data_IF_481687522227
#
_entry.id   IF_481687522227
#
_cell.length_a   1.000
_cell.length_b   1.000
_cell.length_c   1.000
_cell.angle_alpha   90.00
_cell.angle_beta   90.00
_cell.angle_gamma   90.00
#
_symmetry.space_group_name_H-M   'P 1'
#
loop_
_entity.id
_entity.type
_entity.pdbx_description
1 polymer ?
#
# COMPACT_ATOMS: atom_id res chain seq x y z
N UNK A 1 -14.39 -10.34 7.22
CA UNK A 1 -13.98 -9.81 8.10
C UNK A 1 -13.77 -7.64 7.53
N UNK A 2 -13.24 -7.73 6.68
CA UNK A 2 -12.82 -6.30 5.90
C UNK A 2 -14.17 -5.70 5.41
N UNK A 3 -15.36 -5.88 5.42
CA UNK A 3 -15.93 -5.15 4.67
C UNK A 3 -16.79 -4.59 5.85
N UNK A 4 -17.05 -5.62 7.35
CA UNK A 4 -17.34 -4.93 7.96
C UNK A 4 -16.79 -3.64 8.95
N UNK A 5 -15.53 -3.34 8.62
CA UNK A 5 -14.11 -2.28 9.18
C UNK A 5 -14.89 -0.97 7.71
N UNK A 6 -15.33 -1.70 6.38
CA UNK A 6 -15.44 -0.23 5.85
C UNK A 6 -17.80 0.28 5.96
N UNK A 7 -17.99 -0.13 6.51
CA UNK A 7 -19.36 -0.20 6.63
C UNK A 7 -19.45 1.16 7.12
N UNK A 8 -18.86 1.99 7.47
CA UNK A 8 -18.74 3.35 8.17
C UNK A 8 -18.15 4.18 6.72
N UNK A 9 -17.52 3.68 5.85
CA UNK A 9 -17.41 4.58 4.53
C UNK A 9 -18.41 4.07 3.17
N UNK A 10 -19.22 3.94 2.59
CA UNK A 10 -19.44 3.80 1.55
C UNK A 10 -19.14 4.39 0.86
N UNK A 11 -18.31 4.83 0.36
CA UNK A 11 -17.23 5.32 -0.80
C UNK A 11 -16.31 4.04 -1.22
N UNK A 12 -16.02 3.35 0.02
CA UNK A 12 -15.31 2.27 0.24
C UNK A 12 -15.59 0.95 -0.20
N UNK A 13 -17.15 1.10 0.50
CA UNK A 13 -17.73 -0.02 -0.22
C UNK A 13 -18.06 -0.24 -1.70
N UNK A 14 -18.28 1.11 -2.45
CA UNK A 14 -18.98 1.11 -3.26
C UNK A 14 -17.32 1.13 -4.44
N UNK A 15 -16.13 1.58 -3.69
CA UNK A 15 -14.80 1.20 -4.59
C UNK A 15 -14.67 -0.74 -4.74
N UNK A 16 -15.06 -1.41 -3.31
CA UNK A 16 -14.95 -2.61 -3.11
C UNK A 16 -15.84 -3.37 -4.02
N UNK A 17 -17.00 -2.63 -4.29
CA UNK A 17 -18.02 -3.57 -5.04
C UNK A 17 -17.38 -3.93 -6.64
N UNK A 18 -17.26 -2.76 -6.71
CA UNK A 18 -16.65 -2.25 -8.29
C UNK A 18 -15.83 -3.09 -8.69
N UNK A 19 -14.50 -2.81 -7.65
CA UNK A 19 -13.65 -3.68 -7.70
C UNK A 19 -13.45 -5.12 -8.10
N UNK A 20 -14.40 -5.80 -7.18
CA UNK A 20 -14.90 -7.37 -7.47
C UNK A 20 -16.22 -7.90 -8.32
N UNK A 21 -16.73 -6.52 -9.00
CA UNK A 21 -17.29 -6.77 -10.39
C UNK A 21 -16.58 -6.36 -11.30
N UNK A 22 -15.44 -6.22 -11.84
CA UNK A 22 -15.11 -6.35 -12.78
C UNK A 22 -14.94 -4.78 -13.30
N UNK A 23 -14.92 -3.83 -12.40
CA UNK A 23 -14.84 -2.26 -12.50
C UNK A 23 -13.14 -1.99 -12.75
N UNK A 24 -12.05 -3.07 -13.12
CA UNK A 24 -10.80 -3.23 -13.30
C UNK A 24 -10.45 -3.22 -14.06
N UNK A 25 -11.55 -3.78 -15.86
CA UNK A 25 -11.24 -4.39 -16.86
C UNK A 25 -10.57 -2.76 -17.86
N UNK A 26 -10.77 -2.19 -16.99
CA UNK A 26 -10.10 -0.88 -17.49
C UNK A 26 -8.83 -0.27 -17.18
N UNK A 27 -8.31 -1.49 -16.11
CA UNK A 27 -6.75 -1.22 -15.57
C UNK A 27 -6.12 -2.46 -15.70
N UNK A 28 -6.55 -3.60 -15.28
CA UNK A 28 -5.93 -4.92 -15.33
C UNK A 28 -6.07 -5.62 -16.82
N UNK A 29 -5.63 -5.85 -17.64
CA UNK A 29 -6.06 -6.52 -19.01
C UNK A 29 -5.91 -7.88 -18.65
N UNK A 30 -7.00 -8.65 -19.18
CA UNK A 30 -7.22 -10.09 -18.78
C UNK A 30 -6.19 -10.84 -19.77
N UNK A 31 -5.63 -11.99 -18.67
CA UNK A 31 -4.43 -12.72 -19.40
C UNK A 31 -5.24 -14.35 -19.76
N UNK A 32 -4.74 -14.56 -20.74
CA UNK A 32 -5.06 -16.07 -21.14
C UNK A 32 -3.95 -17.06 -20.42
N UNK A 33 -4.53 -17.75 -18.72
CA UNK A 33 -4.03 -18.82 -18.52
C UNK A 33 -3.74 -20.00 -19.24
N UNK A 34 -4.32 -20.45 -20.34
CA UNK A 34 -4.34 -21.32 -21.21
C UNK A 34 -2.48 -21.50 -22.07
N UNK A 35 -2.16 -20.17 -22.40
CA UNK A 35 -0.85 -20.19 -22.80
C UNK A 35 -0.06 -20.22 -22.41
N UNK A 36 0.32 -19.99 -20.76
CA UNK A 36 1.45 -19.72 -19.72
C UNK A 36 2.27 -21.01 -19.68
N UNK A 37 3.32 -20.92 -19.35
CA UNK A 37 4.20 -22.11 -19.10
C UNK A 37 3.87 -22.55 -17.36
N UNK A 38 3.81 -24.19 -17.52
CA UNK A 38 4.17 -24.14 -15.97
C UNK A 38 4.85 -23.58 -15.09
N UNK A 39 5.83 -23.00 -15.13
CA UNK A 39 6.72 -22.03 -14.24
C UNK A 39 6.55 -20.93 -14.12
N UNK A 40 5.82 -20.22 -15.29
CA UNK A 40 5.48 -18.59 -15.06
C UNK A 40 4.16 -18.67 -13.87
N UNK A 41 3.40 -20.10 -14.15
CA UNK A 41 1.93 -20.07 -13.05
C UNK A 41 2.81 -20.62 -12.15
N UNK A 42 3.72 -20.98 -11.65
CA UNK A 42 4.23 -21.25 -10.51
C UNK A 42 4.61 -19.79 -10.06
N UNK A 43 5.79 -19.38 -10.74
CA UNK A 43 5.94 -17.20 -10.24
C UNK A 43 5.03 -16.24 -9.98
N UNK A 44 3.51 -16.73 -10.52
CA UNK A 44 2.37 -15.49 -10.72
C UNK A 44 1.88 -16.02 -8.75
N UNK A 45 1.87 -17.33 -8.53
CA UNK A 45 1.18 -18.05 -7.60
C UNK A 45 2.21 -17.49 -6.38
N UNK A 46 3.45 -17.43 -6.43
CA UNK A 46 4.57 -17.30 -5.65
C UNK A 46 4.25 -15.71 -5.27
N UNK A 47 4.06 -15.29 -6.40
CA UNK A 47 3.99 -13.65 -6.25
C UNK A 47 2.82 -13.28 -5.23
N UNK A 48 1.58 -13.94 -5.91
CA UNK A 48 0.57 -13.65 -4.66
C UNK A 48 0.68 -14.15 -3.62
N UNK A 49 1.22 -15.17 -3.15
CA UNK A 49 2.09 -15.53 -1.81
C UNK A 49 2.69 -14.69 -0.97
N UNK A 50 4.06 -14.06 -1.38
CA UNK A 50 4.38 -12.83 -1.38
C UNK A 50 3.98 -11.62 -1.35
N UNK A 51 3.21 -11.46 -1.91
CA UNK A 51 2.69 -9.89 -1.47
C UNK A 51 1.87 -9.51 -2.14
N UNK A 52 0.22 -9.81 -1.18
CA UNK A 52 -0.93 -9.40 -1.87
C UNK A 52 -1.54 -8.22 -3.14
N UNK A 53 -0.77 -7.17 -2.23
CA UNK A 53 -1.13 -5.42 -2.45
C UNK A 53 -0.10 -5.89 -4.19
N UNK A 54 1.18 -6.21 -3.91
CA UNK A 54 2.03 -5.75 -5.59
C UNK A 54 1.68 -6.97 -6.86
N UNK A 55 1.56 -8.00 -6.07
CA UNK A 55 0.93 -8.95 -7.55
C UNK A 55 -0.47 -8.33 -8.14
N UNK A 56 -1.23 -7.71 -7.32
CA UNK A 56 -2.72 -6.67 -8.49
C UNK A 56 -1.86 -5.49 -9.31
N UNK A 57 -0.60 -5.01 -8.56
CA UNK A 57 -0.13 -3.67 -9.53
C UNK A 57 0.46 -4.74 -10.39
N UNK A 58 1.37 -5.81 -10.57
CA UNK A 58 2.11 -6.43 -11.39
C UNK A 58 1.44 -7.17 -12.54
N UNK A 59 0.50 -7.33 -12.23
CA UNK A 59 -0.36 -8.13 -12.95
C UNK A 59 -1.59 -7.22 -13.62
N UNK A 60 -1.50 -5.88 -13.53
CA UNK A 60 -2.24 -4.82 -14.37
C UNK A 60 -1.05 -4.56 -15.49
N UNK A 61 0.42 -4.98 -15.55
CA UNK A 61 1.39 -4.68 -16.55
C UNK A 61 1.31 -5.07 -17.61
N UNK A 62 1.57 -4.35 -18.87
CA UNK A 62 1.16 -4.88 -20.16
C UNK A 62 1.74 -6.93 -20.27
N UNK A 63 1.66 -7.48 -21.37
CA UNK A 63 1.78 -8.90 -21.20
C UNK A 63 3.83 -8.91 -21.17
N UNK A 64 4.23 -8.43 -22.14
CA UNK A 64 5.40 -8.12 -22.53
C UNK A 64 6.59 -7.52 -20.72
N UNK A 65 5.91 -6.52 -20.40
CA UNK A 65 7.03 -6.49 -19.09
C UNK A 65 6.38 -7.37 -17.73
N UNK A 66 5.05 -7.94 -17.98
CA UNK A 66 4.74 -8.10 -16.59
C UNK A 66 5.61 -9.61 -15.92
N UNK A 67 5.96 -10.65 -17.17
CA UNK A 67 6.56 -11.67 -17.00
C UNK A 67 8.31 -11.20 -16.28
N UNK A 68 9.02 -10.04 -17.08
CA UNK A 68 9.87 -9.82 -16.73
C UNK A 68 10.17 -9.11 -15.28
N UNK A 69 8.89 -8.72 -14.73
CA UNK A 69 8.65 -7.70 -13.86
C UNK A 69 8.22 -9.00 -12.64
N UNK A 70 7.91 -9.61 -12.85
CA UNK A 70 7.50 -10.91 -11.72
C UNK A 70 8.72 -11.70 -11.57
N UNK A 71 9.33 -11.89 -12.61
CA UNK A 71 10.42 -12.47 -12.20
C UNK A 71 11.73 -11.98 -11.29
N UNK A 72 11.84 -10.35 -11.84
CA UNK A 72 12.47 -9.56 -11.33
C UNK A 72 12.15 -9.44 -9.63
N UNK A 73 10.76 -9.04 -9.17
CA UNK A 73 10.28 -8.85 -8.10
C UNK A 73 10.97 -10.07 -7.02
N UNK A 74 10.23 -11.81 -7.48
CA UNK A 74 10.63 -12.95 -6.87
C UNK A 74 11.96 -12.88 -6.36
N UNK A 75 13.03 -12.62 -8.10
CA UNK A 75 14.72 -12.93 -7.37
C UNK A 75 15.02 -11.48 -6.98
N UNK A 76 14.68 -10.66 -5.99
CA UNK A 76 14.86 -9.60 -5.19
C UNK A 76 14.19 -10.39 -3.75
N UNK A 77 13.29 -10.59 -3.94
CA UNK A 77 12.42 -10.63 -2.74
C UNK A 77 13.36 -12.29 -2.03
N UNK A 78 13.71 -13.19 -3.33
CA UNK A 78 14.84 -14.38 -2.45
C UNK A 78 16.43 -13.51 -1.98
N UNK A 79 16.56 -12.57 -2.48
CA UNK A 79 18.12 -11.92 -2.48
C UNK A 79 17.44 -11.35 -0.74
N UNK A 80 16.00 -10.67 -0.57
CA UNK A 80 15.78 -9.57 0.47
C UNK A 80 15.69 -10.96 1.97
N UNK A 81 14.91 -12.13 1.35
CA UNK A 81 14.73 -13.14 2.01
C UNK A 81 16.36 -13.68 3.22
N UNK A 82 17.41 -13.70 2.52
CA UNK A 82 18.86 -13.89 2.38
C UNK A 82 19.41 -12.98 3.25
N UNK A 83 19.34 -11.45 2.89
CA UNK A 83 19.62 -10.35 3.26
C UNK A 83 19.39 -10.38 4.89
N UNK A 84 17.89 -10.60 4.97
CA UNK A 84 17.19 -10.28 6.63
C UNK A 84 17.11 -11.86 7.03
N UNK A 85 18.02 -12.39 6.63
CA UNK A 85 18.13 -13.47 7.91
C UNK A 85 19.15 -13.64 8.98
N UNK A 86 19.18 -13.13 10.07
CA UNK A 86 20.28 -12.93 10.79
C UNK A 86 20.63 -14.29 11.02
N UNK A 87 19.76 -15.44 11.11
CA UNK A 87 20.21 -16.49 11.57
C UNK A 87 21.47 -17.09 10.38
N UNK A 88 21.57 -16.67 9.69
CA UNK A 88 22.85 -16.65 8.40
C UNK A 88 24.02 -16.34 9.47
N UNK A 89 24.99 -16.89 9.59
CA UNK A 89 26.52 -15.95 10.04
C UNK A 89 27.28 -15.38 8.74
N UNK A 90 27.62 -13.92 8.94
CA UNK A 90 28.38 -13.35 7.90
C UNK A 90 29.17 -13.88 7.21
N UNK A 91 29.74 -14.67 7.20
CA UNK A 91 31.12 -15.35 6.69
C UNK A 91 30.27 -16.40 5.39
N UNK A 92 29.39 -16.57 5.93
CA UNK A 92 28.21 -17.28 4.50
C UNK A 92 27.29 -16.71 4.31
N UNK A 93 26.67 -15.60 4.66
CA UNK A 93 25.89 -14.67 3.90
C UNK A 93 26.67 -13.47 3.06
N UNK A 94 27.26 -13.02 3.16
CA UNK A 94 28.19 -11.69 2.26
C UNK A 94 28.73 -12.66 1.42
N UNK A 95 29.83 -13.32 1.54
CA UNK A 95 30.23 -14.12 -0.03
C UNK A 95 28.66 -14.65 -1.10
N UNK A 96 27.59 -15.19 -0.47
CA UNK A 96 26.33 -15.68 -1.13
C UNK A 96 25.73 -14.54 -1.58
N UNK A 97 25.80 -13.35 -1.06
CA UNK A 97 24.95 -11.59 -1.71
C UNK A 97 25.86 -11.78 -2.68
N UNK A 98 26.74 -11.24 -2.55
CA UNK A 98 27.90 -10.47 -3.84
C UNK A 98 27.37 -12.01 -5.12
N UNK A 99 27.49 -13.17 -4.86
CA UNK A 99 27.43 -14.26 -5.62
C UNK A 99 26.02 -14.38 -6.14
N UNK A 100 24.65 -14.10 -5.87
CA UNK A 100 23.40 -13.92 -5.75
C UNK A 100 23.28 -14.44 -7.01
N UNK A 101 23.73 -13.20 -8.13
CA UNK A 101 23.36 -12.97 -9.32
C UNK A 101 23.96 -14.17 -10.37
N UNK A 102 24.94 -14.62 -9.75
CA UNK A 102 25.60 -15.90 -10.82
C UNK A 102 24.84 -17.51 -10.64
N UNK A 103 24.35 -17.10 -9.34
CA UNK A 103 23.53 -18.13 -8.69
C UNK A 103 22.25 -18.62 -9.76
N UNK A 104 21.80 -17.38 -10.45
CA UNK A 104 20.63 -17.13 -11.12
C UNK A 104 20.92 -18.12 -12.31
N UNK A 105 22.18 -18.44 -12.50
CA UNK A 105 22.69 -18.85 -13.85
C UNK A 105 22.70 -20.53 -13.53
N UNK A 106 22.69 -20.86 -12.49
CA UNK A 106 22.05 -22.22 -11.93
C UNK A 106 20.99 -22.86 -11.88
N UNK A 107 20.47 -23.52 -12.26
CA UNK A 107 18.77 -24.19 -12.62
C UNK A 107 18.98 -25.01 -11.46
N UNK A 108 19.90 -25.69 -11.14
CA UNK A 108 19.50 -26.66 -9.39
C UNK A 108 19.70 -25.84 -8.33
N UNK A 109 20.09 -24.71 -8.36
CA UNK A 109 20.44 -24.01 -6.98
C UNK A 109 19.39 -23.44 -6.08
N UNK A 110 19.46 -23.54 -5.05
CA UNK A 110 18.05 -23.77 -3.80
C UNK A 110 18.65 -23.59 -2.75
N UNK A 111 18.32 -22.44 -1.90
CA UNK A 111 18.41 -21.91 -0.43
C UNK A 111 17.78 -22.33 0.07
N UNK A 112 17.95 -23.33 1.76
CA UNK A 112 16.48 -23.92 2.04
C UNK A 112 17.12 -23.21 4.31
N UNK A 113 17.71 -22.50 4.30
CA UNK A 113 17.91 -22.20 5.19
C UNK A 113 17.73 -20.40 5.98
N UNK A 114 16.40 -19.96 5.04
CA UNK A 114 16.12 -18.56 5.58
C UNK A 114 15.35 -18.51 6.58
N UNK A 115 15.25 -17.50 7.49
CA UNK A 115 14.09 -17.02 8.66
C UNK A 115 13.96 -15.54 9.16
N UNK A 116 14.24 -14.26 8.69
CA UNK A 116 14.05 -13.14 9.22
C UNK A 116 13.00 -12.42 8.46
N UNK A 117 13.20 -10.93 9.37
CA UNK A 117 13.02 -9.89 10.23
C UNK A 117 13.24 -8.77 10.31
N UNK A 118 13.72 -7.98 9.30
CA UNK A 118 13.59 -6.30 9.54
C UNK A 118 15.02 -5.63 9.93
N UNK A 119 14.97 -4.27 8.96
CA UNK A 119 15.92 -3.42 8.93
C UNK A 119 16.39 -2.12 9.70
N UNK A 120 17.13 -1.24 9.26
CA UNK A 120 17.67 -0.43 10.28
C UNK A 120 18.22 0.97 9.89
N UNK A 121 17.93 2.16 10.92
CA UNK A 121 18.30 3.64 10.30
C UNK A 121 18.09 4.66 12.43
N UNK A 122 17.68 4.22 12.92
CA UNK A 122 16.69 4.80 14.68
C UNK A 122 18.61 5.21 14.98
N UNK A 123 19.92 5.10 14.89
CA UNK A 123 20.88 5.23 15.89
C UNK A 123 20.87 6.40 16.78
N UNK A 124 20.40 7.73 15.77
CA UNK A 124 20.91 9.08 16.25
C UNK A 124 19.97 9.37 17.53
N UNK A 125 19.05 8.77 17.52
CA UNK A 125 17.88 9.09 18.68
C UNK A 125 17.99 8.32 19.92
N UNK A 126 18.39 6.91 19.91
CA UNK A 126 18.32 6.22 20.77
C UNK A 126 19.50 5.49 20.66
N UNK A 127 19.99 4.64 21.94
CA UNK A 127 21.38 3.49 21.78
C UNK A 127 20.29 2.28 21.22
N UNK A 128 18.67 2.11 21.69
CA UNK A 128 18.32 0.71 21.48
C UNK A 128 17.02 0.88 21.16
N UNK A 129 16.66 0.36 19.79
CA UNK A 129 15.23 0.76 19.31
C UNK A 129 14.23 -0.29 19.92
N UNK A 130 14.73 -0.91 20.92
CA UNK A 130 13.37 -1.02 21.66
C UNK A 130 12.93 -0.23 22.84
N UNK A 131 13.35 0.74 23.26
CA UNK A 131 13.21 1.75 24.14
C UNK A 131 12.18 2.61 23.41
N UNK A 132 11.77 2.57 22.16
CA UNK A 132 10.81 3.78 21.11
C UNK A 132 9.27 2.88 21.65
N UNK A 133 9.18 1.06 22.02
CA UNK A 133 8.33 1.13 22.37
C UNK A 133 7.55 1.26 24.24
N UNK A 134 8.32 1.72 24.74
CA UNK A 134 8.62 1.93 25.73
C UNK A 134 7.45 4.01 26.04
N UNK A 135 6.15 3.85 26.52
CA UNK A 135 5.86 5.04 26.90
C UNK A 135 6.27 6.01 27.29
N UNK A 136 8.05 6.16 28.42
CA UNK A 136 8.62 7.08 28.58
C UNK A 136 9.55 7.94 27.89
N UNK A 137 9.22 7.10 26.62
CA UNK A 137 10.37 7.34 25.27
C UNK A 137 9.66 7.73 24.27
N UNK A 138 8.23 8.09 24.19
CA UNK A 138 7.27 8.83 23.22
C UNK A 138 7.70 10.14 22.40
N UNK A 139 7.98 10.78 23.48
CA UNK A 139 8.26 12.13 22.84
C UNK A 139 9.62 11.98 21.93
N UNK A 140 10.39 11.56 21.70
CA UNK A 140 11.42 11.27 21.24
C UNK A 140 11.39 10.04 20.23
N UNK A 141 10.39 9.32 20.44
CA UNK A 141 10.25 8.12 19.40
C UNK A 141 9.40 9.03 18.12
N UNK A 142 8.27 9.81 18.72
CA UNK A 142 7.55 10.69 17.43
C UNK A 142 8.20 11.75 16.63
N UNK A 143 9.35 12.63 17.84
CA UNK A 143 10.41 13.15 16.67
C UNK A 143 11.19 12.44 15.86
N UNK A 144 11.63 11.56 16.37
CA UNK A 144 12.51 10.77 15.01
C UNK A 144 11.55 10.03 13.95
N UNK A 145 10.42 9.58 14.40
CA UNK A 145 9.39 9.51 13.37
C UNK A 145 9.05 10.51 12.20
N UNK A 146 8.68 11.46 12.72
CA UNK A 146 8.91 12.93 12.35
C UNK A 146 9.81 13.54 11.01
N UNK A 147 11.10 13.16 11.74
CA UNK A 147 11.92 13.52 11.06
C UNK A 147 12.39 12.30 9.81
N UNK A 148 12.01 10.80 10.13
CA UNK A 148 12.02 9.81 8.97
C UNK A 148 11.05 10.25 7.69
N UNK A 149 9.61 10.75 7.97
CA UNK A 149 8.71 11.42 7.41
C UNK A 149 9.29 12.45 6.48
N UNK A 150 9.79 13.27 7.53
CA UNK A 150 10.34 14.80 6.46
C UNK A 150 11.11 14.84 5.61
N UNK A 151 12.50 13.65 5.89
CA UNK A 151 13.28 13.36 4.94
C UNK A 151 12.69 12.68 3.87
N UNK A 152 11.51 12.08 3.79
CA UNK A 152 10.83 10.79 2.91
C UNK A 152 9.96 11.99 1.87
N UNK A 153 9.56 13.28 2.57
CA UNK A 153 8.84 13.91 1.99
C UNK A 153 9.58 14.88 0.76
N UNK A 154 11.25 14.79 1.00
CA UNK A 154 11.68 15.58 0.02
C UNK A 154 11.74 14.86 -1.37
N UNK A 155 11.06 13.96 -1.33
CA UNK A 155 11.68 12.89 -2.37
C UNK A 155 10.20 13.36 -3.24
N UNK A 156 9.01 14.03 -2.81
CA UNK A 156 7.77 14.18 -3.69
C UNK A 156 8.11 15.15 -5.08
N UNK A 157 9.26 16.07 -5.07
CA UNK A 157 9.44 16.39 -6.23
C UNK A 157 9.92 15.65 -7.49
N UNK A 158 10.70 14.79 -7.34
CA UNK A 158 11.53 13.80 -7.81
C UNK A 158 10.42 12.67 -8.06
N UNK A 159 9.66 12.02 -7.47
CA UNK A 159 8.26 10.90 -7.35
C UNK A 159 7.47 11.30 -8.72
N UNK A 160 7.19 12.65 -8.49
CA UNK A 160 6.30 13.54 -9.97
C UNK A 160 6.91 13.66 -11.16
N UNK A 161 8.35 14.24 -10.90
CA UNK A 161 8.58 14.46 -12.42
C UNK A 161 9.14 13.04 -12.72
N UNK A 162 9.28 11.83 -12.53
CA UNK A 162 9.63 10.50 -12.84
C UNK A 162 8.33 10.08 -13.64
N UNK A 163 6.50 10.67 -13.03
CA UNK A 163 5.96 9.52 -13.58
C UNK A 163 5.14 10.52 -14.61
N UNK A 164 5.67 12.39 -14.19
CA UNK A 164 5.33 13.04 -15.54
C UNK A 164 6.02 12.34 -16.84
N UNK A 165 7.06 11.56 -16.64
CA UNK A 165 7.16 11.63 -17.68
C UNK A 165 7.40 9.88 -18.81
N UNK A 166 6.39 8.97 -17.54
CA UNK A 166 5.63 8.21 -18.18
C UNK A 166 4.26 7.88 -19.26
N UNK A 167 4.26 7.22 -20.20
CA UNK A 167 3.65 7.95 -21.41
C UNK A 167 2.66 6.40 -21.80
N UNK A 168 3.42 5.02 -20.96
CA UNK A 168 2.53 3.96 -21.10
C UNK A 168 1.87 3.98 -19.81
N UNK A 169 0.34 3.32 -20.20
CA UNK A 169 -0.18 3.80 -19.42
C UNK A 169 -0.26 2.28 -17.85
N UNK A 170 -0.40 1.11 -18.44
CA UNK A 170 -0.18 0.37 -17.67
C UNK A 170 1.15 0.35 -16.85
N UNK A 171 2.40 1.01 -17.13
CA UNK A 171 3.42 1.66 -16.80
C UNK A 171 3.29 2.81 -15.85
N UNK A 172 2.52 3.44 -15.99
CA UNK A 172 1.63 4.66 -15.13
C UNK A 172 1.46 4.26 -13.99
N UNK A 173 0.15 3.47 -14.10
CA UNK A 173 -0.19 3.20 -13.01
C UNK A 173 0.57 1.86 -12.10
N UNK A 174 1.29 1.12 -12.83
CA UNK A 174 2.41 0.60 -12.07
C UNK A 174 3.51 1.24 -11.15
N UNK A 175 3.32 2.66 -11.36
CA UNK A 175 4.08 3.11 -10.74
C UNK A 175 3.63 4.11 -9.99
N UNK A 176 2.36 4.39 -10.30
CA UNK A 176 1.70 5.87 -9.53
C UNK A 176 0.91 4.93 -8.27
N UNK A 177 0.43 3.92 -8.36
CA UNK A 177 0.01 3.42 -7.48
C UNK A 177 0.58 3.23 -6.09
N UNK A 178 1.91 2.12 -5.68
CA UNK A 178 2.89 2.25 -4.68
C UNK A 178 3.02 3.67 -4.24
N UNK A 179 3.07 4.90 -5.47
CA UNK A 179 3.30 6.34 -5.25
C UNK A 179 2.23 7.22 -4.09
N UNK A 180 1.04 6.81 -4.35
CA UNK A 180 0.04 7.08 -3.31
C UNK A 180 -0.31 6.48 -2.22
N UNK A 181 -0.39 5.32 -2.27
CA UNK A 181 -0.03 3.98 -1.30
C UNK A 181 0.97 4.98 -0.19
N UNK A 182 2.12 5.35 -0.89
CA UNK A 182 3.27 5.62 0.26
C UNK A 182 2.82 7.05 0.95
N UNK A 183 2.42 7.90 -0.14
CA UNK A 183 2.21 9.03 0.39
C UNK A 183 0.65 9.27 1.78
N UNK A 184 -0.11 8.27 0.93
CA UNK A 184 -1.19 7.94 2.30
C UNK A 184 -0.40 7.14 3.52
N UNK A 185 0.18 6.44 3.48
CA UNK A 185 1.20 5.53 4.91
C UNK A 185 2.04 6.58 5.28
N UNK A 186 2.86 7.25 4.96
CA UNK A 186 3.16 8.51 5.39
C UNK A 186 2.31 9.87 6.33
N UNK A 187 1.32 9.73 5.92
CA UNK A 187 0.34 10.67 6.67
C UNK A 187 -0.18 9.87 7.86
N UNK A 188 -0.15 8.28 7.79
CA UNK A 188 -0.97 7.66 8.87
C UNK A 188 -0.02 7.76 9.91
N UNK A 189 1.16 7.20 9.95
CA UNK A 189 2.18 7.73 10.27
C UNK A 189 2.75 8.87 10.79
N UNK A 190 2.37 9.90 10.65
CA UNK A 190 2.75 11.03 10.83
C UNK A 190 2.21 11.35 12.59
N UNK A 191 3.23 11.91 12.80
CA UNK A 191 2.77 12.77 14.44
C UNK A 191 2.12 11.55 15.27
N UNK A 192 1.82 9.95 15.23
CA UNK A 192 1.06 9.01 15.22
C UNK A 192 1.69 7.82 16.53
N UNK A 193 1.74 7.93 17.96
CA UNK A 193 2.36 7.02 18.90
C UNK A 193 1.51 5.35 18.20
N UNK A 194 0.84 5.23 17.92
CA UNK A 194 0.18 4.20 17.42
C UNK A 194 1.67 3.21 16.66
N UNK A 195 2.36 3.97 15.72
CA UNK A 195 3.19 3.76 15.00
C UNK A 195 4.04 2.65 16.06
N UNK A 196 4.48 2.97 17.06
CA UNK A 196 4.98 2.21 18.49
C UNK A 196 4.96 1.21 19.02
N UNK A 197 3.53 1.26 18.75
CA UNK A 197 2.46 0.31 20.23
C UNK A 197 1.14 -0.84 19.27
N UNK A 198 1.46 -0.44 18.07
CA UNK A 198 0.57 -1.76 17.11
C UNK A 198 1.09 -1.24 15.32
N UNK A 199 0.03 -1.76 15.11
CA UNK A 199 -0.14 -1.65 13.76
C UNK A 199 -1.10 -0.71 12.96
N UNK A 200 0.02 0.26 12.31
CA UNK A 200 -0.17 1.49 11.45
C UNK A 200 -0.97 0.84 9.97
N UNK A 201 -1.95 0.79 9.67
CA UNK A 201 -2.31 0.25 8.20
C UNK A 201 -3.52 0.64 7.42
N UNK A 202 -3.39 1.45 6.21
CA UNK A 202 -4.30 1.47 5.41
C UNK A 202 -5.93 0.66 5.69
N UNK A 203 -7.11 1.25 5.72
CA UNK A 203 -7.80 0.06 5.16
C UNK A 203 -7.89 -0.49 3.86
N UNK A 204 -8.28 -1.82 3.46
CA UNK A 204 -8.42 -2.39 2.52
C UNK A 204 -9.41 -1.54 1.26
N UNK A 205 -10.64 -0.81 1.88
CA UNK A 205 -11.31 -0.39 1.00
C UNK A 205 -10.84 1.22 0.30
N UNK A 206 -10.17 1.71 1.09
CA UNK A 206 -9.29 3.31 1.05
C UNK A 206 -8.39 2.83 -0.22
N UNK A 207 -7.44 1.97 0.27
CA UNK A 207 -6.46 1.33 -1.03
C UNK A 207 -7.03 1.01 -2.48
N UNK A 208 -8.12 0.49 -2.15
CA UNK A 208 -8.72 0.30 -3.59
C UNK A 208 -9.19 1.46 -4.18
N UNK A 209 -9.94 2.63 -3.13
CA UNK A 209 -10.28 3.73 -3.41
C UNK A 209 -9.02 4.65 -4.54
N UNK A 210 -7.94 4.67 -3.79
CA UNK A 210 -6.52 4.98 -4.38
C UNK A 210 -6.60 4.38 -5.35
N UNK A 211 -5.74 2.93 -5.39
CA UNK A 211 -5.81 2.23 -7.17
C UNK A 211 -6.92 2.98 -8.21
N UNK A 212 -7.97 3.07 -8.03
CA UNK A 212 -9.23 2.80 -8.94
C UNK A 212 -8.52 4.74 -9.36
N UNK A 213 -8.58 5.68 -8.35
CA UNK A 213 -8.26 7.00 -8.05
C UNK A 213 -6.68 7.18 -9.00
N UNK A 214 -5.75 6.48 -9.48
CA UNK A 214 -4.37 6.78 -9.33
C UNK A 214 -4.05 6.60 -10.96
N UNK A 215 -5.26 6.82 -12.23
CA UNK A 215 -5.37 6.60 -13.93
C UNK A 215 -4.46 7.45 -14.35
N UNK A 216 -4.27 8.64 -13.85
CA UNK A 216 -3.91 10.06 -14.30
C UNK A 216 -3.01 10.51 -13.64
N UNK A 217 -2.02 11.44 -14.14
CA UNK A 217 -1.14 12.10 -13.65
C UNK A 217 -1.97 13.27 -12.81
N UNK A 218 -3.20 14.37 -13.00
CA UNK A 218 -3.70 14.71 -12.57
C UNK A 218 -4.52 14.62 -11.62
N UNK A 219 -4.88 13.44 -11.42
CA UNK A 219 -5.61 12.41 -9.99
C UNK A 219 -5.07 11.82 -9.12
N UNK A 220 -3.63 11.54 -9.79
CA UNK A 220 -2.41 11.10 -9.15
C UNK A 220 -1.77 12.43 -8.09
N UNK A 221 -1.75 13.51 -8.42
CA UNK A 221 -1.42 14.92 -7.94
C UNK A 221 -2.68 15.27 -6.83
N UNK A 222 -3.63 15.08 -6.98
CA UNK A 222 -5.20 15.24 -6.39
C UNK A 222 -5.07 14.13 -4.83
N UNK A 223 -4.74 13.23 -5.14
CA UNK A 223 -4.67 12.25 -3.90
C UNK A 223 -2.98 12.30 -2.91
N UNK A 224 -2.26 12.95 -3.96
CA UNK A 224 -1.12 13.37 -3.41
C UNK A 224 -1.08 14.55 -2.39
N UNK A 225 -1.64 15.83 -2.95
CA UNK A 225 -2.00 16.79 -2.34
C UNK A 225 -2.79 16.73 -0.99
N UNK A 226 -4.13 16.03 -0.92
CA UNK A 226 -4.61 15.20 -0.30
C UNK A 226 -3.92 14.78 1.25
N UNK A 227 -3.58 13.95 0.77
CA UNK A 227 -2.29 13.75 2.20
C UNK A 227 -1.44 14.23 2.60
N UNK A 228 -0.67 14.96 1.80
CA UNK A 228 0.26 16.14 2.13
C UNK A 228 -0.32 16.57 2.67
N UNK A 229 -1.50 17.75 2.60
CA UNK A 229 -2.36 18.43 3.45
C UNK A 229 -2.39 18.36 4.82
N UNK A 230 -3.04 16.56 4.90
CA UNK A 230 -3.53 16.10 5.96
C UNK A 230 -1.96 15.85 7.10
N UNK A 231 -0.68 15.75 6.60
CA UNK A 231 0.45 15.73 7.26
C UNK A 231 0.43 17.13 7.81
N UNK A 232 0.50 18.08 6.54
CA UNK A 232 0.66 19.58 7.04
C UNK A 232 -0.42 20.07 8.22
N UNK A 233 -1.35 19.38 8.30
CA UNK A 233 -2.50 20.07 9.88
C UNK A 233 -1.67 19.58 10.76
N UNK A 234 -1.17 18.35 10.91
CA UNK A 234 -1.21 17.82 12.13
C UNK A 234 1.28 17.97 12.47
N UNK A 235 1.34 19.02 11.91
CA UNK A 235 2.73 19.29 12.52
C UNK A 235 2.55 19.82 13.42
N UNK A 236 3.05 19.39 14.82
CA UNK A 236 3.19 20.23 16.14
C UNK A 236 4.06 21.13 16.22
N UNK A 237 4.02 22.40 16.86
CA UNK A 237 4.82 23.27 16.54
C UNK A 237 6.20 23.14 17.67
N UNK A 238 5.63 22.01 18.47
CA UNK A 238 7.47 21.42 19.26
C UNK A 238 8.25 20.54 18.83
N UNK A 239 7.64 20.08 17.35
CA UNK A 239 8.33 19.27 16.71
C UNK A 239 9.92 20.15 16.60
N UNK A 240 11.08 19.32 16.56
CA UNK A 240 12.09 20.11 16.37
C UNK A 240 12.56 20.79 14.28
N UNK A 241 11.39 19.36 13.69
CA UNK A 241 11.56 19.65 12.19
C UNK A 241 10.33 20.38 11.44
N UNK A 242 8.99 21.07 12.44
CA UNK A 242 8.57 21.23 12.34
C UNK A 242 8.50 22.49 11.03
N UNK A 243 9.45 23.29 10.93
CA UNK A 243 9.48 24.38 9.87
C UNK A 243 9.72 23.81 8.44
N UNK A 244 10.79 22.95 8.77
CA UNK A 244 11.17 22.32 7.34
C UNK A 244 10.18 21.48 6.45
N UNK A 245 9.39 20.35 7.67
CA UNK A 245 8.09 20.08 7.26
C UNK A 245 7.04 20.52 6.40
N UNK A 246 6.83 22.34 7.06
CA UNK A 246 5.85 23.14 6.52
C UNK A 246 6.25 23.61 4.86
N UNK A 247 7.53 23.83 4.70
CA UNK A 247 8.39 24.08 4.16
C UNK A 247 7.85 23.02 2.78
N UNK A 248 8.72 21.81 2.73
CA UNK A 248 8.25 20.43 2.24
C UNK A 248 6.73 20.77 1.90
N UNK A 249 5.95 20.26 2.84
CA UNK A 249 4.76 20.37 2.30
C UNK A 249 3.81 21.31 1.64
N UNK A 250 4.38 22.52 1.56
CA UNK A 250 3.93 23.94 0.74
C UNK A 250 4.39 23.87 -0.76
N UNK A 251 5.78 23.19 -0.53
CA UNK A 251 6.65 22.59 -1.63
C UNK A 251 6.00 21.85 -2.81
N UNK A 252 5.57 20.55 -1.87
CA UNK A 252 4.67 19.25 -2.49
C UNK A 252 2.91 19.72 -2.86
N UNK A 253 2.52 20.72 -2.25
CA UNK A 253 1.48 20.96 -2.51
C UNK A 253 1.26 22.17 -3.57
N UNK A 254 2.26 22.81 -3.69
CA UNK A 254 2.03 23.44 -4.93
C UNK A 254 2.63 22.81 -6.01
N UNK A 255 3.60 22.04 -6.21
CA UNK A 255 3.86 21.13 -7.69
C UNK A 255 2.72 20.26 -7.45
N UNK A 256 1.79 19.54 -6.72
CA UNK A 256 0.44 19.01 -6.85
C UNK A 256 -0.54 19.58 -7.27
N UNK A 257 -0.63 20.71 -7.88
CA UNK A 257 -1.78 21.32 -8.20
C UNK A 257 -2.40 21.06 -9.45
N UNK A 258 -3.79 21.04 -9.00
CA UNK A 258 -4.53 20.31 -10.47
C UNK A 258 -6.41 20.69 -10.23
N UNK A 259 -7.05 20.40 -11.39
CA UNK A 259 -8.68 20.80 -11.30
C UNK A 259 -9.24 19.72 -10.33
N UNK A 260 -8.27 18.39 -10.43
CA UNK A 260 -8.79 17.22 -9.84
C UNK A 260 -9.11 17.50 -8.44
N UNK A 261 -10.07 16.83 -7.57
CA UNK A 261 -10.27 16.61 -6.60
C UNK A 261 -10.24 14.71 -5.63
N UNK A 262 -9.98 14.84 -5.13
CA UNK A 262 -9.97 13.56 -3.85
C UNK A 262 -10.27 14.00 -2.62
N UNK A 263 -11.49 12.91 -1.93
CA UNK A 263 -11.44 13.17 -0.88
C UNK A 263 -11.34 11.81 -0.06
N UNK A 264 -11.05 11.35 1.14
CA UNK A 264 -11.56 10.32 2.00
C UNK A 264 -12.63 10.82 2.78
N UNK A 265 -13.54 10.34 2.17
CA UNK A 265 -15.09 10.54 3.10
C UNK A 265 -15.00 9.85 4.82
N UNK A 266 -15.31 11.32 5.78
CA UNK A 266 -15.94 11.12 7.20
C UNK A 266 -17.41 11.70 7.17
N UNK A 267 -17.88 11.83 5.63
CA UNK A 267 -19.19 12.38 5.34
C UNK A 267 -19.94 10.68 5.77
N UNK A 268 -20.94 11.39 6.64
CA UNK A 268 -22.17 10.30 6.73
C UNK A 268 -22.41 9.69 5.30
N UNK A 269 -23.06 8.44 4.77
CA UNK A 269 -23.49 8.42 4.08
C UNK A 269 -24.96 8.85 3.60
N UNK A 270 -24.47 9.67 2.09
CA UNK A 270 -25.64 10.32 1.34
C UNK A 270 -27.16 9.17 1.55
N UNK A 271 -28.25 9.94 2.06
CA UNK A 271 -29.47 9.40 2.62
C UNK A 271 -29.66 8.05 1.69
N UNK A 272 -29.32 8.29 0.50
CA UNK A 272 -30.24 7.40 -0.21
C UNK A 272 -29.43 5.64 0.25
N UNK A 273 -27.76 5.97 0.18
CA UNK A 273 -27.33 4.78 0.77
C UNK A 273 -27.85 4.34 2.11
N UNK A 274 -27.85 4.98 2.79
CA UNK A 274 -28.19 4.47 4.68
C UNK A 274 -29.41 3.88 4.37
N UNK A 275 -30.23 5.04 3.63
CA UNK A 275 -31.77 4.31 3.41
C UNK A 275 -31.55 3.08 2.67
N UNK A 276 -30.72 2.64 1.45
CA UNK A 276 -30.67 1.06 0.42
C UNK A 276 -30.74 0.23 1.68
N UNK A 277 -28.84 0.83 2.39
CA UNK A 277 -29.22 -0.57 3.43
C UNK A 277 -30.26 -0.58 4.65
N UNK A 278 -30.86 -0.08 5.18
CA UNK A 278 -32.17 -0.22 5.82
C UNK A 278 -32.65 -1.01 5.32
N UNK A 279 -32.94 -0.24 3.79
CA UNK A 279 -34.63 -1.39 3.17
C UNK A 279 -33.91 -2.63 2.62
N UNK A 280 -32.53 -3.04 2.90
CA UNK A 280 -31.91 -4.41 2.21
C UNK A 280 -31.65 -5.12 3.78
N UNK A 281 -31.80 -4.64 4.78
CA UNK A 281 -32.11 -4.99 5.77
C UNK A 281 -33.40 -5.84 6.19
N UNK A 282 -34.13 -4.67 5.99
CA UNK A 282 -35.91 -4.99 6.14
C UNK A 282 -35.89 -6.11 5.06
N UNK A 283 -35.77 -6.04 4.16
CA UNK A 283 -36.16 -6.87 3.05
C UNK A 283 -35.77 -8.48 3.55
N UNK A 284 -34.08 -8.40 4.22
CA UNK A 284 -33.92 -9.47 4.65
C UNK A 284 -34.69 -10.16 5.57
N UNK A 285 -34.65 -9.29 6.60
CA UNK A 285 -35.52 -9.78 8.16
C UNK A 285 -36.88 -10.06 7.66
N UNK A 286 -37.87 -9.68 6.62
CA UNK A 286 -39.00 -9.91 6.20
C UNK A 286 -38.73 -11.69 5.04
N UNK A 287 -37.85 -11.75 4.15
CA UNK A 287 -37.86 -12.67 3.88
C UNK A 287 -37.48 -14.04 4.81
N UNK A 288 -36.42 -13.23 5.63
CA UNK A 288 -36.06 -14.65 6.83
C UNK A 288 -37.37 -14.74 7.71
N UNK A 289 -38.51 -13.92 8.41
CA UNK A 289 -39.31 -14.35 8.61
C UNK A 289 -40.59 -15.45 8.09
N UNK A 290 -40.38 -14.94 6.49
CA UNK A 290 -41.10 -15.62 6.02
C UNK A 290 -40.61 -17.01 5.44
N UNK A 291 -39.67 -17.16 5.48
CA UNK A 291 -38.89 -18.56 5.36
C UNK A 291 -39.19 -19.93 6.55
N UNK A 292 -39.35 -18.91 8.16
CA UNK A 292 -39.20 -19.34 8.84
C UNK A 292 -41.13 -19.97 9.06
N UNK A 293 -42.15 -19.09 8.37
CA UNK A 293 -43.20 -19.25 8.40
C UNK A 293 -43.19 -20.04 7.53
N UNK A 294 -43.25 -20.58 6.53
CA UNK A 294 -43.12 -21.57 5.43
C UNK A 294 -42.42 -22.89 6.16
N UNK A 295 -41.37 -22.79 6.76
CA UNK A 295 -40.93 -24.13 7.87
C UNK A 295 -42.00 -24.53 8.77
N UNK A 296 -42.61 -23.79 9.09
CA UNK A 296 -44.22 -23.76 10.50
C UNK A 296 -45.04 -24.45 9.85
N UNK A 297 -45.36 -24.22 9.01
CA UNK A 297 -46.39 -25.04 7.83
C UNK A 297 -46.19 -26.69 7.40
N UNK A 298 -45.07 -26.79 7.37
CA UNK A 298 -44.66 -28.07 6.81
C UNK A 298 -44.97 -29.46 7.92
#
# INVERSE_FOLDING_TARGET
MDILKSFGHPEELLALFRFKFGGCDAVIPKYDYGTMSPSMKVCLDLLTKTSRSFASVIQALDVELRGAVCNFYLVLRALDTVEDDMTIPNEVKVPMLKQFHKNLEDPDWKFMDSKDKDAVVWSKYRPSIGDFAKPEHQQEALACLNELITNALELIPSSLHFMSRLHNQSVFNFVAIPQVMAIATLERCYNNPKVFSGVVKIRKGEAVRMMMGSSSFDKVKAIMKHFVVQIQARIPESDPHSKQTHSLCQKAISLCDTSQQYSTSNIYPPLYVSMGLTLSAIAYTYWSQIGQWYEDLL
#
